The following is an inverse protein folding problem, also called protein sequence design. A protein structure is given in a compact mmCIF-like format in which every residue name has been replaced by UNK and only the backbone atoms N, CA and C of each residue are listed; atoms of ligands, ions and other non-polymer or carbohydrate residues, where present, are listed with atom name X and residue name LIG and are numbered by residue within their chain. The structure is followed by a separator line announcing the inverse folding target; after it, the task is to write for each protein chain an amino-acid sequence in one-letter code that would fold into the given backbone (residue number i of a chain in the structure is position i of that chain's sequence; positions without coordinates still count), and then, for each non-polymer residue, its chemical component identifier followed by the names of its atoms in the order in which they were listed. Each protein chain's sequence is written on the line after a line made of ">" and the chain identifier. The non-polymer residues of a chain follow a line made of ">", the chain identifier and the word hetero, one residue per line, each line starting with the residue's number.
data_IF_457290329387
#
_entry.id   IF_457290329387
#
_cell.length_a   1.000
_cell.length_b   1.000
_cell.length_c   1.000
_cell.angle_alpha   90.00
_cell.angle_beta   90.00
_cell.angle_gamma   90.00
#
_symmetry.space_group_name_H-M   'P 1'
#
loop_
_entity.id
_entity.type
_entity.pdbx_description
1 polymer ?
#
# COMPACT_ATOMS: atom_id res chain seq x y z
N UNK A 1 23.50 -10.32 2.51
CA UNK A 1 22.29 -9.89 3.46
C UNK A 1 21.50 -8.90 3.24
N UNK A 2 22.21 -7.68 2.80
CA UNK A 2 21.52 -6.62 2.81
C UNK A 2 20.72 -6.24 1.71
N UNK A 3 19.95 -7.12 0.64
CA UNK A 3 19.30 -7.78 -0.46
C UNK A 3 18.07 -8.05 0.28
N UNK A 4 18.11 -8.99 1.43
CA UNK A 4 16.80 -9.56 2.11
C UNK A 4 16.16 -8.39 2.90
N UNK A 5 17.25 -7.28 3.25
CA UNK A 5 17.14 -6.33 4.35
C UNK A 5 15.99 -5.63 3.92
N UNK A 6 16.35 -5.04 2.44
CA UNK A 6 15.71 -3.82 1.63
C UNK A 6 14.61 -4.79 1.38
N UNK A 7 14.64 -5.66 0.56
CA UNK A 7 13.27 -6.50 0.11
C UNK A 7 12.63 -6.74 1.33
N UNK A 8 12.62 -7.08 2.67
CA UNK A 8 11.73 -7.25 3.72
C UNK A 8 11.00 -5.79 4.32
N UNK A 9 12.18 -5.16 4.30
CA UNK A 9 11.75 -3.51 4.44
C UNK A 9 10.35 -2.95 3.29
N UNK A 10 10.82 -2.65 2.00
CA UNK A 10 9.70 -2.46 0.96
C UNK A 10 8.04 -3.47 1.12
N UNK A 11 8.75 -5.27 1.29
CA UNK A 11 7.08 -5.35 1.60
C UNK A 11 6.45 -5.12 2.64
N UNK A 12 7.27 -4.65 4.33
CA UNK A 12 6.72 -3.83 5.32
C UNK A 12 5.82 -3.03 4.98
N UNK A 13 6.83 -1.77 3.97
CA UNK A 13 6.13 -0.34 3.60
C UNK A 13 4.93 -1.10 3.01
N UNK A 14 4.76 -1.72 1.67
CA UNK A 14 4.20 -2.01 1.12
C UNK A 14 2.55 -2.76 1.81
N UNK A 15 2.76 -3.51 2.68
CA UNK A 15 1.96 -3.16 3.71
C UNK A 15 1.38 -2.59 4.83
N UNK A 16 1.96 -1.63 4.99
CA UNK A 16 1.58 -0.39 5.91
C UNK A 16 0.48 0.35 4.75
N UNK A 17 0.91 0.84 4.13
CA UNK A 17 0.75 1.37 2.90
C UNK A 17 -0.93 0.61 2.66
N UNK A 18 -0.66 -0.40 2.51
CA UNK A 18 -2.15 -1.21 1.45
C UNK A 18 -3.38 -0.72 3.25
N UNK A 19 -2.82 -0.99 4.32
CA UNK A 19 -3.67 -1.28 5.42
C UNK A 19 -4.55 0.34 5.84
N UNK A 20 -3.08 1.17 5.15
CA UNK A 20 -3.52 2.79 5.32
C UNK A 20 -4.39 3.09 4.53
N UNK A 21 -4.46 2.61 3.22
CA UNK A 21 -5.32 2.83 2.13
C UNK A 21 -6.69 2.17 2.55
N UNK A 22 -6.23 1.05 3.03
CA UNK A 22 -7.80 0.37 3.24
C UNK A 22 -8.73 0.67 4.55
N UNK A 23 -8.17 1.19 5.14
CA UNK A 23 -8.36 2.18 6.44
C UNK A 23 -9.53 3.28 6.00
N UNK A 24 -8.61 3.66 5.25
CA UNK A 24 -9.34 5.32 4.65
C UNK A 24 -10.34 4.81 3.90
N UNK A 25 -10.47 4.35 2.64
CA UNK A 25 -11.55 3.69 2.03
C UNK A 25 -12.50 2.99 2.75
N UNK A 26 -12.27 2.16 4.01
CA UNK A 26 -13.47 1.55 4.54
C UNK A 26 -13.79 2.75 5.70
N UNK A 27 -13.52 3.76 5.76
CA UNK A 27 -14.04 4.70 7.23
C UNK A 27 -14.56 5.76 6.55
N UNK A 28 -15.65 6.17 7.06
CA UNK A 28 -17.05 7.27 6.77
C UNK A 28 -16.00 8.50 7.54
N UNK A 29 -14.96 8.78 8.46
CA UNK A 29 -15.05 9.51 9.22
C UNK A 29 -13.36 10.09 8.63
N UNK A 30 -13.15 9.08 7.76
CA UNK A 30 -11.44 9.40 6.97
C UNK A 30 -11.44 10.83 5.91
N UNK A 31 -10.28 11.42 6.10
CA UNK A 31 -9.75 12.45 5.32
C UNK A 31 -8.66 12.32 4.53
N UNK A 32 -9.34 12.49 3.01
CA UNK A 32 -8.23 12.35 1.52
C UNK A 32 -8.69 10.76 1.09
N UNK A 33 -8.34 10.78 0.36
CA UNK A 33 -8.29 9.39 -0.25
C UNK A 33 -7.32 8.45 -0.39
N UNK A 34 -7.64 6.94 -0.15
CA UNK A 34 -7.04 5.87 0.30
C UNK A 34 -5.13 5.92 -0.45
N UNK A 35 -5.04 6.28 -1.74
CA UNK A 35 -4.13 6.56 -2.15
C UNK A 35 -3.25 7.56 -1.66
N UNK A 36 -3.77 8.73 -1.32
CA UNK A 36 -2.70 9.82 -0.88
C UNK A 36 -2.39 9.22 0.59
N UNK A 37 -3.16 8.82 1.23
CA UNK A 37 -3.38 8.80 2.94
C UNK A 37 -2.11 6.73 2.63
N UNK A 38 -2.19 6.15 1.77
CA UNK A 38 -1.48 4.90 1.49
C UNK A 38 0.09 5.37 0.65
N UNK A 39 0.21 6.32 0.04
CA UNK A 39 1.30 6.92 -0.09
C UNK A 39 2.18 7.55 0.79
N UNK A 40 1.74 8.26 1.71
CA UNK A 40 2.23 9.40 2.78
C UNK A 40 3.03 8.50 3.96
N UNK A 41 1.93 6.92 3.95
CA UNK A 41 2.75 5.98 4.59
C UNK A 41 4.16 5.29 4.24
N UNK A 42 4.33 5.79 2.96
CA UNK A 42 5.88 4.95 2.44
C UNK A 42 6.39 6.42 1.68
N UNK A 43 6.45 7.38 2.15
CA UNK A 43 7.03 8.50 0.75
C UNK A 43 8.36 7.97 0.84
N UNK A 44 9.23 7.87 1.75
CA UNK A 44 10.97 7.54 1.38
C UNK A 44 11.22 7.02 0.14
N UNK A 45 10.42 5.81 0.17
CA UNK A 45 10.53 4.46 -0.86
C UNK A 45 10.48 4.61 -2.31
N UNK A 46 9.16 5.78 -2.26
CA UNK A 46 8.02 5.89 -3.33
C UNK A 46 8.93 7.18 -4.66
N UNK A 47 9.63 7.39 -3.99
CA UNK A 47 10.07 8.71 -4.89
C UNK A 47 11.54 8.09 -5.70
N UNK A 48 12.02 7.03 -5.70
CA UNK A 48 13.05 6.07 -6.63
C UNK A 48 12.23 4.97 -7.32
N UNK A 49 11.40 4.37 -6.67
CA UNK A 49 11.21 2.98 -7.42
C UNK A 49 9.75 3.06 -8.18
N UNK A 50 8.92 4.01 -7.78
CA UNK A 50 7.03 3.78 -8.44
C UNK A 50 6.22 2.90 -7.36
N UNK A 51 4.80 3.74 -7.29
CA UNK A 51 4.13 2.83 -6.41
C UNK A 51 2.82 2.73 -7.35
N UNK A 52 2.47 2.21 -6.98
CA UNK A 52 0.95 1.42 -7.70
C UNK A 52 0.05 1.56 -6.44
N UNK A 53 -1.45 1.96 -6.75
CA UNK A 53 -2.39 1.74 -5.63
C UNK A 53 -4.01 0.84 -6.53
N UNK A 54 -4.32 0.12 -6.01
CA UNK A 54 -5.39 -0.35 -6.36
C UNK A 54 -6.42 -1.13 -5.15
N UNK A 55 -7.28 -0.22 -5.64
CA UNK A 55 -8.98 -0.52 -4.69
C UNK A 55 -9.97 -1.47 -5.44
N UNK A 56 -10.36 -2.02 -4.60
CA UNK A 56 -11.52 -2.94 -5.44
C UNK A 56 -12.68 -3.33 -3.80
N UNK A 57 -13.56 -3.70 -4.04
CA UNK A 57 -14.79 -4.18 -3.45
C UNK A 57 -16.15 -3.30 -3.15
N UNK A 58 -16.56 -3.04 -2.43
CA UNK A 58 -17.92 -2.67 -1.76
C UNK A 58 -18.15 -2.79 -0.43
N UNK A 59 -18.90 -4.44 -0.14
CA UNK A 59 -19.21 -4.14 1.61
C UNK A 59 -17.92 -4.63 2.03
N UNK A 60 -16.83 -5.28 1.45
CA UNK A 60 -15.09 -5.53 1.63
C UNK A 60 -14.64 -4.52 0.87
N UNK A 61 -14.16 -3.59 1.39
CA UNK A 61 -12.49 -2.87 0.45
C UNK A 61 -11.64 -3.81 1.13
N UNK A 62 -10.87 -3.94 -0.33
CA UNK A 62 -9.60 -4.74 -0.79
C UNK A 62 -8.80 -3.70 -1.65
N UNK A 63 -7.61 -3.08 -0.72
CA UNK A 63 -6.73 -2.24 -1.01
C UNK A 63 -5.27 -3.09 -1.24
N UNK A 64 -4.85 -2.97 -2.38
CA UNK A 64 -3.86 -3.14 -2.69
C UNK A 64 -2.44 -2.34 -2.97
N UNK A 65 -1.20 -2.60 -2.29
CA UNK A 65 -0.03 -1.33 -3.19
C UNK A 65 0.88 -2.45 -3.49
N UNK A 66 1.80 -1.97 -4.39
CA UNK A 66 2.67 -2.63 -4.90
C UNK A 66 3.82 -1.12 -4.75
N UNK A 67 5.06 -1.38 -4.69
CA UNK A 67 6.16 -0.48 -4.76
C UNK A 67 7.30 -1.26 -5.09
N UNK A 68 7.63 -0.39 -6.29
CA UNK A 68 8.94 -1.38 -6.83
C UNK A 68 10.78 -1.24 -6.13
N UNK A 69 11.07 -2.20 -6.11
CA UNK A 69 12.40 -1.56 -5.68
C UNK A 69 13.63 -1.45 -6.38
N UNK A 70 14.76 -0.52 -6.55
CA UNK A 70 15.83 -0.53 -7.09
C UNK A 70 16.84 -1.14 -6.76
N UNK A 71 16.76 -2.41 -8.01
CA UNK A 71 18.24 -2.95 -7.28
C UNK A 71 19.37 -2.22 -6.77
N UNK A 72 19.97 -1.90 -5.91
CA UNK A 72 21.47 -1.89 -5.37
C UNK A 72 22.35 -2.35 -5.60
N UNK A 73 22.07 -3.77 -6.42
CA UNK A 73 23.21 -4.18 -6.79
C UNK A 73 23.43 -4.39 -8.26
N UNK A 74 24.63 -3.95 -8.82
CA UNK A 74 25.18 -3.88 -10.13
C UNK A 74 24.32 -5.17 -10.96
N UNK A 75 23.73 -5.75 -12.19
CA UNK A 75 23.78 -6.62 -12.83
C UNK A 75 22.61 -7.94 -12.50
N UNK A 76 21.42 -7.26 -11.74
CA UNK A 76 19.77 -7.50 -10.95
C UNK A 76 18.85 -6.78 -11.87
N UNK A 77 17.70 -7.23 -12.22
CA UNK A 77 16.73 -6.70 -12.08
C UNK A 77 16.09 -6.46 -11.45
N UNK A 78 15.41 -4.92 -11.24
CA UNK A 78 14.55 -4.32 -10.43
C UNK A 78 13.41 -5.57 -10.15
N UNK A 79 13.14 -5.69 -8.97
CA UNK A 79 11.88 -6.03 -8.40
C UNK A 79 10.69 -5.56 -7.40
N UNK A 80 9.98 -6.09 -6.98
CA UNK A 80 8.75 -5.66 -7.00
C UNK A 80 8.03 -6.28 -5.46
N UNK A 81 7.81 -5.45 -4.98
CA UNK A 81 7.15 -6.02 -3.60
C UNK A 81 5.32 -5.58 -3.50
N UNK A 82 4.55 -6.91 -3.27
CA UNK A 82 3.14 -6.36 -3.34
C UNK A 82 2.67 -6.94 -2.22
N UNK A 83 1.46 -6.09 -1.79
CA UNK A 83 0.83 -6.04 -0.53
C UNK A 83 -0.68 -5.70 -0.61
N UNK A 84 -1.30 -6.95 -0.25
CA UNK A 84 -2.78 -6.19 0.53
C UNK A 84 -3.41 -6.45 1.74
N UNK A 85 -4.10 -5.44 2.08
CA UNK A 85 -5.08 -5.55 2.93
C UNK A 85 -6.89 -5.53 2.71
N UNK A 86 -7.63 -6.29 3.15
CA UNK A 86 -8.75 -5.62 3.48
C UNK A 86 -9.32 -5.15 4.92
N UNK A 87 -10.65 -4.68 4.74
CA UNK A 87 -11.60 -4.05 5.50
C UNK A 87 -12.85 -3.78 5.29
N UNK A 88 -13.93 -4.04 6.75
CA UNK A 88 -15.19 -4.04 6.09
C UNK A 88 -15.64 -2.25 6.04
N UNK A 89 -16.47 -2.14 5.23
CA UNK A 89 -16.84 -1.00 4.83
C UNK A 89 -17.82 -0.60 5.45
N UNK A 90 -17.38 0.57 6.51
CA UNK A 90 -18.63 1.60 7.46
C UNK A 90 -19.33 2.37 6.47
N UNK A 91 -19.36 2.73 5.10
CA UNK A 91 -19.61 3.32 4.51
C UNK A 91 -21.48 2.57 4.47
N UNK A 92 -21.63 1.03 4.10
CA UNK A 92 -22.87 -0.04 4.11
C UNK A 92 -23.36 -0.10 5.44
N UNK A 93 -22.75 0.26 6.52
CA UNK A 93 -23.52 0.28 7.74
C UNK A 93 -24.10 1.36 8.11
N UNK A 94 -23.81 2.63 7.63
CA UNK A 94 -24.55 3.95 8.01
C UNK A 94 -25.39 4.27 7.52
N UNK A 95 -26.45 3.33 6.54
CA UNK A 95 -27.50 4.11 6.42
C UNK A 95 -28.19 3.96 6.84
N UNK A 96 -29.13 4.59 7.73
CA UNK A 96 -30.74 4.80 8.78
C UNK A 96 -30.83 5.88 8.26
#
# INVERSE_FOLDING_TARGET
>A
AIQLGVAAYAASQAGTAARAGARTEASVDARGSGESNARDAVSDWVEDGGFEYRRTGGRDITVTVEVKVPSIVPGLDDWTAKRSATMPNEHVGSGF
#
